data_IF_632849734737
#
_entry.id   IF_632849734737
#
_cell.length_a   1.000
_cell.length_b   1.000
_cell.length_c   1.000
_cell.angle_alpha   90.00
_cell.angle_beta   90.00
_cell.angle_gamma   90.00
#
_symmetry.space_group_name_H-M   'P 1'
#
loop_
_entity.id
_entity.type
_entity.pdbx_description
1 polymer ?
#
# COMPACT_ATOMS: atom_id res chain seq x y z
N UNK A 1 71.80 -3.82 15.85
CA UNK A 1 71.58 -4.63 17.06
C UNK A 1 69.90 -4.14 17.06
N UNK A 2 69.05 -3.93 15.89
CA UNK A 2 67.76 -5.21 16.07
C UNK A 2 66.62 -4.36 16.97
N UNK A 3 65.25 -4.73 16.24
CA UNK A 3 64.24 -5.19 16.26
C UNK A 3 63.03 -3.68 16.47
N UNK A 4 62.29 -3.39 15.69
CA UNK A 4 61.10 -3.23 15.33
C UNK A 4 60.88 -3.47 13.68
N UNK A 5 60.13 -4.31 13.40
CA UNK A 5 59.21 -4.42 12.82
C UNK A 5 57.81 -5.07 12.84
N UNK A 6 56.94 -5.15 12.77
CA UNK A 6 55.89 -5.68 12.85
C UNK A 6 54.95 -4.84 13.94
N UNK A 7 53.59 -4.26 13.52
CA UNK A 7 52.42 -4.31 13.41
C UNK A 7 51.73 -2.86 12.34
N UNK A 8 51.16 -2.96 11.37
CA UNK A 8 50.56 -3.08 10.68
C UNK A 8 50.19 -3.25 9.76
N UNK A 9 49.23 -4.58 9.88
CA UNK A 9 48.28 -5.20 8.95
C UNK A 9 46.98 -5.45 9.76
N UNK A 10 46.03 -4.58 10.03
CA UNK A 10 44.71 -5.51 10.93
C UNK A 10 43.93 -4.70 10.64
N UNK A 11 43.14 -3.82 10.05
CA UNK A 11 42.37 -3.10 9.91
C UNK A 11 41.46 -2.74 8.29
N UNK A 12 41.37 -3.92 7.31
CA UNK A 12 40.78 -3.74 6.74
C UNK A 12 39.81 -4.71 6.33
N UNK A 13 39.04 -4.82 7.04
CA UNK A 13 38.06 -6.29 6.79
C UNK A 13 36.33 -5.79 7.81
N UNK A 14 35.70 -4.11 7.57
CA UNK A 14 34.80 -4.13 8.41
C UNK A 14 33.60 -3.38 7.59
N UNK A 15 33.75 -3.34 6.35
CA UNK A 15 32.86 -1.97 5.97
C UNK A 15 32.11 -2.97 4.28
N UNK A 16 31.81 -4.31 4.49
CA UNK A 16 30.73 -4.11 3.44
C UNK A 16 29.58 -5.45 3.56
N UNK A 17 28.73 -4.28 4.55
CA UNK A 17 27.05 -5.08 4.61
C UNK A 17 26.07 -4.14 4.62
N UNK A 18 26.63 -3.14 4.23
CA UNK A 18 25.31 -2.11 4.24
C UNK A 18 24.74 -1.91 2.92
N UNK A 19 25.17 -1.88 2.12
CA UNK A 19 24.73 -1.71 0.38
C UNK A 19 23.47 -2.27 -0.43
N UNK A 20 22.93 -3.35 0.57
CA UNK A 20 22.00 -4.02 -0.85
C UNK A 20 20.36 -3.46 -0.27
N UNK A 21 20.12 -2.86 1.05
CA UNK A 21 19.37 -2.42 1.40
C UNK A 21 18.92 -1.36 0.95
N UNK A 22 19.82 -0.09 0.77
CA UNK A 22 19.52 1.27 0.05
C UNK A 22 19.25 1.04 -1.29
N UNK A 23 19.76 0.25 -1.85
CA UNK A 23 19.75 0.00 -3.28
C UNK A 23 18.16 -1.00 -3.65
N UNK A 24 17.66 -1.47 -2.55
CA UNK A 24 16.27 -2.28 -2.83
C UNK A 24 15.41 -1.23 -2.77
N UNK A 25 15.61 -0.41 -1.78
CA UNK A 25 14.15 0.71 -1.55
C UNK A 25 14.61 1.83 -2.34
N UNK A 26 15.70 2.31 -2.88
CA UNK A 26 15.87 3.16 -4.23
C UNK A 26 15.09 2.51 -5.28
N UNK A 27 15.17 1.23 -5.67
CA UNK A 27 14.46 0.71 -6.88
C UNK A 27 13.03 0.60 -7.29
N UNK A 28 12.68 0.71 -5.85
CA UNK A 28 11.12 0.75 -4.90
C UNK A 28 10.79 1.91 -5.55
N UNK A 29 11.09 2.77 -4.71
CA UNK A 29 10.80 4.56 -4.69
C UNK A 29 10.93 4.83 -6.38
N UNK A 30 11.87 4.22 -7.12
CA UNK A 30 12.00 4.47 -8.76
C UNK A 30 11.13 3.64 -9.47
N UNK A 31 10.60 2.75 -9.36
CA UNK A 31 9.48 1.90 -9.67
C UNK A 31 8.37 2.59 -9.73
N UNK A 32 8.12 2.80 -8.31
CA UNK A 32 6.30 3.60 -8.27
C UNK A 32 6.63 4.96 -8.75
N UNK A 33 7.39 6.17 -8.38
CA UNK A 33 7.83 7.49 -8.25
C UNK A 33 8.21 8.07 -9.86
N UNK A 34 9.14 7.41 -10.16
CA UNK A 34 10.26 7.50 -11.47
C UNK A 34 9.57 8.17 -12.48
N UNK A 35 9.95 9.34 -12.71
CA UNK A 35 9.34 10.78 -13.55
C UNK A 35 9.28 10.09 -14.83
N UNK A 36 10.15 9.44 -14.93
CA UNK A 36 10.90 9.07 -16.42
C UNK A 36 10.19 7.44 -16.85
N UNK A 37 9.82 7.10 -18.07
CA UNK A 37 9.81 5.94 -18.40
C UNK A 37 11.18 4.87 -18.45
N UNK A 38 11.82 5.54 -18.54
CA UNK A 38 13.58 5.08 -18.64
C UNK A 38 14.01 4.62 -17.37
N UNK A 39 13.63 5.62 -16.28
CA UNK A 39 14.00 4.79 -14.75
C UNK A 39 13.31 4.29 -14.37
N UNK A 40 11.80 4.10 -14.52
CA UNK A 40 11.04 3.35 -13.84
C UNK A 40 11.02 1.46 -14.74
N UNK A 41 11.57 1.80 -16.36
CA UNK A 41 11.92 0.67 -16.64
C UNK A 41 13.45 -0.54 -15.95
N UNK A 42 14.26 0.80 -15.80
CA UNK A 42 15.59 0.18 -14.93
C UNK A 42 15.43 -0.14 -13.88
N UNK A 43 14.12 -0.11 -13.34
CA UNK A 43 14.04 -0.22 -11.61
C UNK A 43 13.23 -1.63 -11.54
N UNK A 44 12.58 -1.70 -12.88
CA UNK A 44 11.69 -3.07 -12.69
C UNK A 44 12.17 -4.06 -13.28
N UNK A 45 13.76 -3.87 -14.18
CA UNK A 45 14.46 -4.94 -14.47
C UNK A 45 15.54 -5.04 -13.27
N UNK A 46 15.66 -4.11 -12.55
CA UNK A 46 16.53 -4.51 -11.29
C UNK A 46 16.15 -5.13 -10.07
N UNK A 47 14.60 -4.61 -10.18
CA UNK A 47 13.79 -5.27 -9.20
C UNK A 47 13.85 -7.03 -9.45
N UNK A 48 13.37 -7.42 -10.60
CA UNK A 48 13.60 -8.66 -11.18
C UNK A 48 14.24 -9.65 -11.08
N UNK A 49 15.62 -9.05 -10.17
CA UNK A 49 17.05 -10.20 -9.96
C UNK A 49 17.01 -10.05 -8.75
N UNK A 50 15.91 -9.49 -7.96
CA UNK A 50 16.36 -10.02 -6.02
C UNK A 50 14.99 -11.13 -5.98
N UNK A 51 15.04 -11.85 -4.85
CA UNK A 51 14.33 -12.33 -3.94
C UNK A 51 13.40 -12.31 -3.02
N UNK A 52 13.52 -10.61 -2.65
CA UNK A 52 12.68 -9.79 -1.38
C UNK A 52 11.62 -9.67 -1.83
N UNK A 53 10.79 -10.09 -0.90
CA UNK A 53 9.08 -9.99 -0.83
C UNK A 53 8.51 -8.65 -1.31
N UNK A 54 9.49 -7.36 -0.46
CA UNK A 54 9.59 -5.98 -1.01
C UNK A 54 9.50 -5.46 -2.49
N UNK A 55 10.39 -6.02 -3.22
CA UNK A 55 10.57 -6.50 -4.51
C UNK A 55 9.50 -6.89 -5.45
N UNK A 56 9.31 -7.74 -5.10
CA UNK A 56 8.03 -8.88 -5.79
C UNK A 56 6.77 -7.98 -5.86
N UNK A 57 6.33 -7.37 -4.45
CA UNK A 57 5.06 -6.66 -4.01
C UNK A 57 5.13 -5.29 -4.93
N UNK A 58 6.34 -4.72 -5.26
CA UNK A 58 6.21 -3.34 -6.02
C UNK A 58 6.33 -3.33 -7.95
N UNK A 59 6.79 -4.93 -7.92
CA UNK A 59 6.33 -5.23 -9.16
C UNK A 59 5.17 -5.64 -9.53
N UNK A 60 4.26 -6.38 -9.00
CA UNK A 60 3.07 -6.32 -8.82
C UNK A 60 1.93 -5.27 -9.20
N UNK A 61 2.19 -4.43 -7.89
CA UNK A 61 2.25 -2.66 -8.43
C UNK A 61 2.32 -2.45 -9.47
N UNK A 62 3.72 -2.06 -10.00
CA UNK A 62 3.48 -1.73 -11.54
C UNK A 62 2.74 -2.64 -12.44
N UNK A 63 2.68 -3.64 -12.64
CA UNK A 63 1.75 -4.12 -13.24
C UNK A 63 0.29 -4.04 -13.39
N UNK A 64 -0.51 -3.59 -12.29
CA UNK A 64 -1.91 -3.35 -11.79
C UNK A 64 -1.79 -1.46 -12.12
N UNK A 65 -0.94 -1.15 -12.00
CA UNK A 65 -0.75 0.55 -11.92
C UNK A 65 0.03 1.52 -12.85
N UNK A 66 0.90 1.16 -13.51
CA UNK A 66 1.59 1.58 -14.47
C UNK A 66 0.66 2.16 -15.79
N UNK A 67 1.33 3.37 -16.02
CA UNK A 67 0.53 3.72 -16.98
C UNK A 67 1.19 3.41 -18.19
N UNK A 68 2.35 3.19 -18.45
CA UNK A 68 2.82 2.63 -19.65
C UNK A 68 3.28 1.23 -19.75
N UNK A 69 2.23 0.67 -20.93
CA UNK A 69 2.20 -0.87 -21.15
C UNK A 69 3.44 -1.63 -21.13
N UNK A 70 4.43 -0.74 -21.44
CA UNK A 70 5.63 -2.06 -21.97
C UNK A 70 6.29 -1.89 -20.04
N UNK A 71 6.12 -0.98 -19.18
CA UNK A 71 6.01 -1.45 -17.49
C UNK A 71 5.56 -2.69 -17.08
N UNK A 72 4.35 -2.45 -17.35
CA UNK A 72 3.33 -3.42 -17.07
C UNK A 72 3.58 -5.03 -17.93
N UNK A 73 4.10 -5.26 -18.97
CA UNK A 73 4.51 -6.28 -19.39
C UNK A 73 5.75 -6.05 -18.93
N UNK A 74 6.74 -5.85 -18.47
CA UNK A 74 7.84 -5.92 -18.26
C UNK A 74 7.71 -6.85 -16.52
N UNK A 75 6.81 -6.17 -16.11
CA UNK A 75 6.87 -6.35 -14.86
C UNK A 75 6.06 -7.83 -14.62
N UNK A 76 5.15 -7.71 -15.80
CA UNK A 76 4.57 -9.67 -15.72
C UNK A 76 5.87 -10.15 -15.86
N UNK A 77 6.66 -10.14 -16.79
CA UNK A 77 7.79 -10.95 -16.82
C UNK A 77 8.59 -10.84 -15.87
N UNK A 78 8.62 -9.99 -14.79
CA UNK A 78 9.54 -10.02 -13.65
C UNK A 78 8.97 -10.88 -12.94
N UNK A 79 7.43 -10.52 -12.93
CA UNK A 79 6.91 -11.95 -11.87
C UNK A 79 7.27 -12.92 -12.14
N UNK A 80 7.15 -13.18 -13.22
CA UNK A 80 7.43 -14.84 -13.91
C UNK A 80 8.63 -15.32 -13.54
N UNK A 81 9.67 -14.19 -13.26
CA UNK A 81 10.85 -14.95 -13.13
C UNK A 81 11.04 -14.37 -11.29
N UNK A 82 10.60 -13.57 -10.54
CA UNK A 82 10.58 -13.95 -9.37
C UNK A 82 9.97 -14.60 -8.29
N UNK A 83 9.01 -15.48 -8.59
CA UNK A 83 8.26 -16.15 -8.05
C UNK A 83 8.52 -16.88 -7.83
N UNK A 84 8.38 -18.05 -6.87
CA UNK A 84 9.02 -18.94 -6.77
C UNK A 84 8.16 -19.73 -5.18
N UNK A 85 8.43 -21.17 -5.63
CA UNK A 85 8.47 -21.82 -4.12
C UNK A 85 8.52 -21.43 -2.70
N UNK A 86 10.01 -20.45 -3.08
CA UNK A 86 10.40 -20.56 -1.87
C UNK A 86 10.09 -18.64 -1.53
N UNK A 87 9.59 -17.96 -2.43
CA UNK A 87 9.11 -16.85 -2.67
C UNK A 87 8.04 -16.36 -1.19
N UNK A 88 7.92 -15.50 -0.34
CA UNK A 88 7.12 -15.47 0.77
C UNK A 88 5.50 -16.01 0.27
N UNK A 89 4.96 -16.64 0.90
CA UNK A 89 3.44 -16.84 0.77
C UNK A 89 2.81 -15.29 0.26
N UNK A 90 2.42 -14.73 0.79
CA UNK A 90 2.08 -13.47 0.73
C UNK A 90 2.20 -12.69 -0.29
N UNK A 91 3.80 -12.59 -0.26
CA UNK A 91 4.22 -11.88 -2.25
C UNK A 91 3.93 -12.57 -2.65
N UNK A 92 4.28 -14.37 -2.86
CA UNK A 92 4.13 -14.73 -3.99
C UNK A 92 2.08 -14.80 -4.51
N UNK A 93 1.30 -14.56 -3.90
CA UNK A 93 0.23 -14.65 -4.07
C UNK A 93 -0.62 -13.34 -4.66
N UNK A 94 0.01 -12.37 -3.90
CA UNK A 94 0.37 -11.35 -4.40
C UNK A 94 0.32 -10.76 -5.85
N UNK A 95 1.40 -11.80 -6.74
CA UNK A 95 2.49 -11.47 -7.64
C UNK A 95 1.39 -12.25 -8.52
N UNK A 96 0.77 -13.10 -8.36
CA UNK A 96 -0.16 -14.65 -8.96
C UNK A 96 -1.60 -13.87 -9.01
N UNK A 97 -1.79 -12.81 -8.27
CA UNK A 97 -3.24 -12.28 -8.32
C UNK A 97 -3.27 -10.97 -9.42
N UNK A 98 -2.28 -10.30 -9.35
CA UNK A 98 -1.86 -8.91 -10.32
C UNK A 98 -1.70 -9.83 -11.59
N UNK A 99 -1.18 -10.83 -11.37
CA UNK A 99 -0.59 -11.76 -12.67
C UNK A 99 -2.16 -11.89 -13.20
N UNK A 100 -3.32 -12.58 -12.68
CA UNK A 100 -4.41 -13.25 -13.32
C UNK A 100 -5.11 -12.09 -13.44
N UNK A 101 -5.82 -10.73 -12.32
CA UNK A 101 -5.76 -9.39 -12.83
C UNK A 101 -5.36 -8.98 -14.33
N UNK A 102 -4.31 -8.39 -14.66
CA UNK A 102 -3.84 -8.12 -16.20
C UNK A 102 -4.01 -8.82 -16.97
N UNK A 103 -3.99 -10.19 -16.82
CA UNK A 103 -4.39 -11.71 -17.78
C UNK A 103 -5.53 -11.36 -18.51
N UNK A 104 -6.51 -10.94 -17.75
CA UNK A 104 -8.22 -10.28 -18.06
C UNK A 104 -8.54 -9.15 -17.94
N UNK A 105 -8.36 -8.40 -17.76
CA UNK A 105 -8.77 -7.06 -17.61
C UNK A 105 -7.90 -5.69 -18.04
N UNK A 106 -6.42 -6.22 -18.14
CA UNK A 106 -5.68 -5.40 -18.70
C UNK A 106 -6.21 -4.70 -19.98
N UNK A 107 -5.84 -3.10 -20.15
CA UNK A 107 -6.42 -2.30 -21.25
C UNK A 107 -5.45 -2.55 -22.83
N UNK A 108 -4.07 -3.02 -22.18
CA UNK A 108 -3.48 -3.57 -23.29
C UNK A 108 -3.30 -5.19 -23.69
N UNK A 109 -3.72 -5.39 -24.91
CA UNK A 109 -3.44 -7.01 -25.56
C UNK A 109 -2.58 -7.62 -25.07
N UNK A 110 -1.45 -6.81 -25.44
CA UNK A 110 0.27 -7.23 -25.11
C UNK A 110 0.15 -7.33 -23.53
N UNK A 111 0.44 -6.60 -22.84
CA UNK A 111 0.04 -6.84 -21.34
C UNK A 111 -0.67 -8.29 -20.72
N UNK A 112 -1.90 -8.36 -21.36
CA UNK A 112 -2.70 -9.55 -21.06
C UNK A 112 -2.33 -10.97 -21.65
N UNK A 113 -2.19 -10.69 -22.90
CA UNK A 113 -1.18 -12.24 -23.57
C UNK A 113 0.27 -12.55 -22.34
N UNK A 114 0.76 -11.65 -22.33
CA UNK A 114 2.64 -11.76 -21.76
C UNK A 114 1.85 -12.24 -19.90
N UNK A 115 0.88 -11.74 -19.38
CA UNK A 115 0.49 -11.81 -18.18
C UNK A 115 -0.12 -13.49 -17.93
N UNK A 116 -1.07 -13.99 -19.11
CA UNK A 116 -1.28 -15.20 -19.41
C UNK A 116 0.03 -16.08 -19.87
N UNK A 117 0.96 -15.61 -20.30
CA UNK A 117 2.08 -16.83 -20.00
C UNK A 117 2.57 -17.36 -19.41
N UNK A 118 3.03 -15.77 -18.55
CA UNK A 118 3.46 -16.11 -17.22
C UNK A 118 2.83 -16.58 -16.15
N UNK A 119 1.57 -16.61 -16.30
CA UNK A 119 0.50 -17.52 -15.21
C UNK A 119 0.82 -19.10 -15.58
N UNK A 120 0.47 -19.30 -17.30
CA UNK A 120 1.04 -20.62 -17.22
C UNK A 120 2.31 -21.23 -16.92
N UNK A 121 3.19 -19.96 -16.88
CA UNK A 121 4.58 -20.57 -16.33
C UNK A 121 4.61 -20.99 -15.01
N UNK A 122 3.75 -20.42 -14.04
CA UNK A 122 3.85 -20.23 -12.64
C UNK A 122 2.83 -21.51 -12.45
N UNK A 123 2.19 -22.41 -13.17
CA UNK A 123 1.07 -23.10 -13.15
C UNK A 123 1.66 -24.02 -11.99
N UNK A 124 2.13 -24.62 -11.85
CA UNK A 124 2.60 -25.54 -10.96
C UNK A 124 3.06 -24.55 -9.56
N UNK A 125 2.84 -23.51 -9.43
CA UNK A 125 2.65 -22.72 -7.91
C UNK A 125 1.71 -22.75 -7.58
N UNK A 126 0.53 -22.71 -8.18
CA UNK A 126 -0.87 -22.33 -7.77
C UNK A 126 -0.80 -23.25 -6.94
N UNK A 127 -1.85 -22.81 -5.97
CA UNK A 127 -2.28 -23.75 -5.05
C UNK A 127 -3.39 -24.54 -5.74
N UNK A 128 -3.60 -25.55 -5.89
CA UNK A 128 -5.00 -25.51 -6.38
C UNK A 128 -5.85 -25.01 -5.25
N UNK A 129 -6.88 -24.67 -6.09
CA UNK A 129 -7.84 -23.11 -5.70
C UNK A 129 -8.60 -24.40 -4.47
N UNK A 130 -8.23 -23.79 -3.12
CA UNK A 130 -8.15 -24.50 -1.92
C UNK A 130 -9.42 -24.07 -1.75
N UNK A 131 -10.54 -24.42 -1.60
CA UNK A 131 -12.05 -24.27 -1.17
C UNK A 131 -12.05 -22.72 -1.19
N UNK A 132 -13.00 -22.63 -1.44
CA UNK A 132 -13.05 -20.96 -1.44
C UNK A 132 -13.33 -20.67 -0.09
N UNK A 133 -12.75 -19.40 0.50
CA UNK A 133 -13.37 -19.37 2.18
C UNK A 133 -14.87 -20.31 2.05
N UNK A 134 -14.43 -20.79 3.25
CA UNK A 134 -16.64 -21.33 3.36
C UNK A 134 -17.17 -20.13 4.01
N UNK A 135 -18.84 -20.25 3.58
CA UNK A 135 -18.78 -18.93 4.08
C UNK A 135 -18.67 -18.36 5.23
N UNK A 136 -18.75 -17.02 5.74
CA UNK A 136 -18.76 -16.53 7.33
C UNK A 136 -20.01 -17.12 8.25
N UNK A 137 -19.59 -17.59 8.85
CA UNK A 137 -20.20 -18.29 10.15
C UNK A 137 -21.13 -17.71 10.85
N UNK A 138 -22.62 -17.51 10.14
CA UNK A 138 -23.21 -16.64 10.88
C UNK A 138 -23.65 -15.29 10.07
N UNK A 139 -24.18 -13.76 10.86
CA UNK A 139 -24.00 -12.83 10.24
C UNK A 139 -22.95 -12.15 10.65
N UNK A 140 -21.94 -13.10 10.23
CA UNK A 140 -20.55 -12.07 10.39
C UNK A 140 -19.80 -11.45 9.42
N UNK A 141 -19.45 -10.58 8.94
CA UNK A 141 -18.55 -10.61 7.51
C UNK A 141 -17.62 -10.98 7.40
N UNK A 142 -16.74 -11.39 5.80
CA UNK A 142 -15.91 -12.41 5.78
C UNK A 142 -14.56 -11.49 5.57
N UNK A 143 -14.68 -10.48 5.05
CA UNK A 143 -13.90 -9.43 5.70
C UNK A 143 -14.10 -8.02 6.45
N UNK A 144 -13.71 -7.66 7.54
CA UNK A 144 -13.80 -7.00 8.18
C UNK A 144 -13.11 -5.31 8.33
N UNK A 145 -13.05 -4.31 8.32
CA UNK A 145 -12.10 -2.93 8.46
C UNK A 145 -12.84 -2.31 9.60
N UNK A 146 -11.70 -2.37 10.57
CA UNK A 146 -11.87 -1.26 11.69
C UNK A 146 -10.89 0.21 10.89
N UNK A 147 -12.02 1.49 11.02
CA UNK A 147 -11.62 2.75 10.28
C UNK A 147 -11.45 3.35 11.75
N UNK A 148 -10.24 3.56 11.58
CA UNK A 148 -9.68 4.97 13.27
C UNK A 148 -10.01 5.95 13.05
N UNK A 149 -10.38 6.62 14.17
CA UNK A 149 -10.71 8.07 14.21
C UNK A 149 -9.26 8.91 13.61
N UNK A 150 -9.49 9.95 12.59
CA UNK A 150 -8.43 10.49 12.25
C UNK A 150 -7.58 11.06 13.21
N UNK A 151 -6.39 10.67 12.98
CA UNK A 151 -5.60 11.85 13.82
C UNK A 151 -4.69 12.98 13.29
N UNK A 152 -4.85 14.01 14.02
CA UNK A 152 -4.38 15.81 13.44
C UNK A 152 -3.22 15.56 14.59
N UNK A 153 -1.67 15.22 13.23
CA UNK A 153 -0.34 16.09 13.65
C UNK A 153 -0.10 17.30 13.37
N UNK A 154 -1.06 18.29 12.66
CA UNK A 154 -0.95 19.68 12.45
C UNK A 154 -1.09 20.16 13.65
N UNK A 155 -2.09 19.68 14.42
CA UNK A 155 -3.06 20.26 15.59
C UNK A 155 -3.73 21.51 15.28
N UNK A 156 -4.49 21.69 13.74
CA UNK A 156 -4.98 23.13 13.29
C UNK A 156 -6.01 22.82 12.61
N UNK A 157 -6.16 21.46 13.20
CA UNK A 157 -7.49 20.93 12.34
C UNK A 157 -9.25 20.71 12.96
N UNK A 158 -9.88 21.10 12.68
CA UNK A 158 -11.34 21.19 13.58
C UNK A 158 -11.63 20.03 13.90
N UNK A 159 -12.41 19.32 14.82
CA UNK A 159 -12.57 18.22 15.19
C UNK A 159 -14.22 17.73 14.15
N UNK A 160 -14.55 18.96 13.67
CA UNK A 160 -15.06 18.10 12.56
C UNK A 160 -15.23 17.62 11.40
N UNK A 161 -13.66 18.23 10.96
CA UNK A 161 -13.25 18.00 10.00
C UNK A 161 -12.62 16.35 10.20
N UNK A 162 -12.03 16.18 10.71
CA UNK A 162 -10.97 14.69 11.09
C UNK A 162 -12.33 13.97 11.25
N UNK A 163 -13.61 13.89 11.85
CA UNK A 163 -14.78 13.58 11.72
C UNK A 163 -15.17 13.06 9.66
N UNK A 164 -15.28 14.07 9.30
CA UNK A 164 -15.35 13.93 8.09
C UNK A 164 -14.58 13.04 6.90
N UNK A 165 -13.13 13.46 7.62
CA UNK A 165 -12.12 12.64 6.91
C UNK A 165 -12.62 10.83 7.46
N UNK A 166 -12.76 10.47 8.71
CA UNK A 166 -13.19 9.23 9.13
C UNK A 166 -14.18 9.21 8.25
N UNK A 167 -15.17 9.52 7.95
CA UNK A 167 -16.66 9.15 7.20
C UNK A 167 -16.31 8.72 5.61
N UNK A 168 -15.34 9.67 5.04
CA UNK A 168 -14.80 9.55 3.76
C UNK A 168 -13.89 7.97 3.54
N UNK A 169 -13.05 7.88 4.52
CA UNK A 169 -12.44 6.34 4.56
C UNK A 169 -13.68 5.29 4.40
N UNK A 170 -14.56 5.53 5.65
CA UNK A 170 -15.41 4.74 5.87
C UNK A 170 -16.56 4.39 5.00
N UNK A 171 -17.05 5.35 3.89
CA UNK A 171 -18.12 5.55 3.31
C UNK A 171 -17.11 4.63 1.07
N UNK A 172 -16.00 4.80 1.42
CA UNK A 172 -15.41 4.29 0.23
C UNK A 172 -14.97 2.74 0.77
N UNK A 173 -14.74 2.62 1.78
CA UNK A 173 -14.88 1.14 2.26
C UNK A 173 -15.68 0.40 2.18
N UNK A 174 -16.96 0.82 2.37
CA UNK A 174 -18.28 0.34 2.80
C UNK A 174 -18.86 0.33 0.84
N UNK A 175 -18.17 1.18 0.54
CA UNK A 175 -18.80 1.04 -0.82
C UNK A 175 -18.00 0.68 -1.97
N UNK A 176 -17.00 -0.51 -1.21
CA UNK A 176 -16.03 -1.39 -2.45
C UNK A 176 -16.88 -2.91 -1.32
N UNK A 177 -17.63 -3.02 -0.39
CA UNK A 177 -18.77 -4.53 0.08
C UNK A 177 -17.67 -4.60 1.04
N UNK A 178 -17.09 -4.18 1.96
CA UNK A 178 -16.55 -4.64 3.18
C UNK A 178 -17.53 -4.17 4.22
N UNK A 179 -17.13 -4.75 5.18
CA UNK A 179 -17.84 -4.25 6.27
C UNK A 179 -16.87 -3.84 7.50
N UNK A 180 -17.41 -2.48 7.81
CA UNK A 180 -17.58 -1.46 8.96
C UNK A 180 -17.47 -1.56 10.13
N UNK A 181 -18.69 -2.21 10.43
CA UNK A 181 -19.76 -2.85 11.52
C UNK A 181 -19.47 -4.43 12.16
N UNK A 182 -19.15 -4.33 13.07
CA UNK A 182 -19.25 -5.77 13.70
C UNK A 182 -19.95 -6.38 14.46
N UNK A 183 -21.25 -7.26 14.43
CA UNK A 183 -22.44 -7.59 15.70
C UNK A 183 -21.72 -7.54 16.84
N UNK A 184 -22.07 -6.54 18.04
CA UNK A 184 -21.85 -7.18 19.25
C UNK A 184 -20.58 -5.51 19.76
N UNK A 185 -20.21 -5.19 18.42
CA UNK A 185 -19.39 -3.61 18.63
C UNK A 185 -17.94 -4.52 18.05
N UNK A 186 -16.02 -3.53 18.68
CA UNK A 186 -15.27 -4.24 17.89
C UNK A 186 -15.08 -5.79 18.31
N UNK A 187 -14.48 -6.66 17.24
CA UNK A 187 -14.50 -8.19 17.16
C UNK A 187 -12.64 -8.29 18.13
N UNK A 188 -13.02 -9.39 18.79
CA UNK A 188 -11.41 -9.68 20.03
C UNK A 188 -10.61 -10.61 18.91
N UNK A 189 -9.33 -10.92 19.50
CA UNK A 189 -8.89 -12.02 17.96
C UNK A 189 -9.09 -13.20 18.38
N UNK A 190 -10.21 -13.69 19.59
CA UNK A 190 -10.83 -14.85 19.31
C UNK A 190 -11.88 -15.57 18.47
N UNK A 191 -12.68 -14.01 18.57
CA UNK A 191 -14.09 -13.89 17.45
C UNK A 191 -13.43 -13.78 16.07
N UNK A 192 -12.47 -13.62 15.15
CA UNK A 192 -12.27 -13.35 13.73
C UNK A 192 -11.92 -14.49 13.60
N UNK A 193 -11.45 -15.44 14.15
CA UNK A 193 -11.14 -16.77 13.39
C UNK A 193 -12.35 -17.66 13.54
N UNK A 194 -12.79 -17.68 14.59
CA UNK A 194 -14.34 -18.69 14.55
C UNK A 194 -15.13 -17.96 13.79
N UNK A 195 -15.28 -16.40 13.66
CA UNK A 195 -15.93 -16.23 12.55
C UNK A 195 -15.51 -16.26 11.07
N UNK A 196 -14.56 -16.95 10.71
CA UNK A 196 -13.24 -17.21 9.41
C UNK A 196 -13.71 -15.81 9.23
N UNK A 197 -13.38 -14.42 9.69
CA UNK A 197 -13.47 -12.96 9.15
C UNK A 197 -12.15 -12.98 9.55
N UNK A 198 -11.40 -12.26 7.69
CA UNK A 198 -10.39 -11.33 8.18
C UNK A 198 -10.30 -10.18 8.23
N UNK A 199 -9.60 -9.21 8.95
CA UNK A 199 -9.79 -7.95 9.53
C UNK A 199 -8.32 -7.26 9.41
N UNK A 200 -9.02 -5.91 8.80
CA UNK A 200 -7.82 -4.79 8.41
C UNK A 200 -8.05 -3.67 9.30
N UNK A 201 -7.39 -2.79 9.20
CA UNK A 201 -7.24 -1.59 10.26
C UNK A 201 -6.90 -0.51 8.83
N UNK A 202 -7.80 0.76 9.18
CA UNK A 202 -7.14 1.94 8.42
C UNK A 202 -7.36 3.16 8.86
N UNK A 203 -5.85 3.74 8.79
CA UNK A 203 -6.41 4.79 9.92
C UNK A 203 -5.50 5.98 8.80
N UNK A 204 -6.34 6.80 9.37
CA UNK A 204 -5.99 8.14 8.95
C UNK A 204 -5.28 9.44 9.91
N UNK A 205 -4.42 10.04 8.99
CA UNK A 205 -3.68 11.14 9.61
C UNK A 205 -3.63 12.32 8.92
N UNK A 206 -3.51 13.68 9.05
CA UNK A 206 -3.05 14.85 8.96
C UNK A 206 -2.48 15.22 9.38
N UNK A 207 -1.06 15.29 8.22
CA UNK A 207 0.16 15.78 8.67
C UNK A 207 0.78 16.62 8.75
N UNK A 208 0.06 17.71 8.00
CA UNK A 208 0.09 18.88 8.00
C UNK A 208 -1.04 19.88 7.20
N UNK A 209 -1.42 21.09 7.87
CA UNK A 209 -2.06 21.66 7.43
C UNK A 209 -1.47 23.40 7.67
N UNK A 210 -1.28 24.15 6.73
CA UNK A 210 -0.77 25.26 6.32
C UNK A 210 -1.56 26.35 5.92
N UNK A 211 -1.86 27.03 6.96
CA UNK A 211 -2.62 28.53 6.12
C UNK A 211 -1.78 29.79 5.76
N UNK A 212 -1.80 30.10 5.10
CA UNK A 212 -0.90 31.65 4.80
C UNK A 212 -1.69 32.56 4.05
N UNK A 213 -2.00 33.65 4.78
CA UNK A 213 -3.22 34.98 4.59
C UNK A 213 -1.97 35.99 3.45
N UNK A 214 -2.02 36.76 2.55
CA UNK A 214 -1.89 37.49 1.58
C UNK A 214 -2.45 38.34 0.70
N UNK A 215 -2.66 39.60 1.64
CA UNK A 215 -4.00 40.78 0.71
C UNK A 215 -5.80 39.80 1.64
N UNK A 216 -5.74 39.79 0.25
CA UNK A 216 -7.20 39.03 0.59
C UNK A 216 -7.48 37.99 0.36
N UNK A 217 -6.94 37.29 0.10
CA UNK A 217 -6.46 36.04 -0.09
C UNK A 217 -5.53 34.95 0.27
N UNK A 218 -6.14 33.95 0.78
CA UNK A 218 -5.40 32.75 2.13
C UNK A 218 -5.20 31.65 0.73
N UNK A 219 -3.79 30.96 1.15
CA UNK A 219 -3.25 29.87 0.76
C UNK A 219 -3.14 28.63 2.15
N UNK A 220 -3.41 27.79 1.18
CA UNK A 220 -4.07 26.67 2.04
C UNK A 220 -3.51 25.34 1.62
N UNK A 221 -2.67 24.72 2.38
CA UNK A 221 -2.13 23.74 1.63
C UNK A 221 -1.69 22.45 3.14
N UNK A 222 -2.38 21.39 2.40
CA UNK A 222 -2.98 20.31 3.37
C UNK A 222 -2.05 18.74 2.48
N UNK A 223 -1.39 17.91 3.60
CA UNK A 223 -1.32 16.54 3.57
C UNK A 223 -2.06 15.33 4.60
N UNK A 224 -2.65 14.79 3.73
CA UNK A 224 -3.16 13.67 4.54
C UNK A 224 -2.64 12.07 4.26
N UNK A 225 -2.47 11.08 5.45
CA UNK A 225 -1.56 10.09 5.38
C UNK A 225 -2.72 9.21 5.93
N UNK A 226 -2.58 8.14 4.76
CA UNK A 226 -3.79 6.57 5.22
C UNK A 226 -2.96 5.79 4.73
N UNK A 227 -2.82 4.58 6.04
CA UNK A 227 -2.11 3.41 6.62
C UNK A 227 -3.28 2.68 6.43
N UNK A 228 -2.92 1.47 6.11
CA UNK A 228 -3.47 -0.05 5.85
C UNK A 228 -2.91 -1.10 6.38
N UNK A 229 -3.10 -1.93 7.41
CA UNK A 229 -2.27 -3.06 7.93
C UNK A 229 -3.28 -4.13 8.52
N UNK A 230 -3.00 -5.58 8.65
CA UNK A 230 -3.70 -6.67 9.23
C UNK A 230 -4.24 -6.32 10.38
N UNK A 231 -5.53 -6.54 10.85
CA UNK A 231 -5.96 -6.14 12.54
C UNK A 231 -6.23 -7.55 12.87
N UNK A 232 -5.79 -7.60 14.39
CA UNK A 232 -6.34 -8.34 14.97
C UNK A 232 -6.98 -8.65 16.18
N UNK A 233 -8.40 -8.05 16.26
CA UNK A 233 -9.22 -7.44 17.10
C UNK A 233 -9.14 -6.45 17.79
N UNK A 234 -9.79 -6.26 19.03
CA UNK A 234 -9.16 -4.71 19.67
C UNK A 234 -8.57 -5.45 20.97
N UNK A 235 -8.48 -6.91 21.25
CA UNK A 235 -7.00 -7.31 22.25
C UNK A 235 -6.18 -7.35 21.35
N UNK A 236 -5.99 -7.43 20.31
CA UNK A 236 -5.05 -7.95 19.78
C UNK A 236 -4.09 -6.95 18.87
N UNK A 237 -4.54 -5.85 18.41
CA UNK A 237 -4.22 -4.42 17.62
C UNK A 237 -3.39 -4.80 16.36
N UNK A 238 -3.53 -3.47 15.73
CA UNK A 238 -2.73 -3.87 14.71
C UNK A 238 -1.24 -4.62 14.39
N UNK A 239 -0.75 -4.88 13.05
CA UNK A 239 0.11 -5.64 12.91
C UNK A 239 0.59 -5.05 11.61
N UNK A 240 1.94 -4.67 11.63
CA UNK A 240 2.39 -3.81 10.92
C UNK A 240 3.53 -5.38 9.83
N UNK A 241 3.00 -5.98 9.01
CA UNK A 241 3.84 -6.88 8.36
C UNK A 241 4.36 -5.97 6.62
N UNK A 242 5.33 -5.75 6.85
CA UNK A 242 6.18 -5.09 5.36
C UNK A 242 5.43 -5.65 4.03
N UNK A 243 4.71 -6.77 4.10
CA UNK A 243 4.26 -7.15 3.19
C UNK A 243 2.38 -6.98 2.85
N UNK A 244 1.75 -6.90 4.09
CA UNK A 244 0.39 -6.64 4.05
C UNK A 244 -0.20 -5.25 4.86
N UNK A 245 1.02 -4.41 5.36
CA UNK A 245 0.76 -3.09 5.26
C UNK A 245 1.62 -2.01 4.46
N UNK A 246 0.76 -1.10 4.14
CA UNK A 246 1.02 -0.04 3.52
C UNK A 246 0.47 1.20 3.90
N UNK A 247 1.10 2.25 3.71
CA UNK A 247 1.10 3.97 3.98
C UNK A 247 0.94 4.62 2.38
N UNK A 248 -0.03 5.36 2.64
CA UNK A 248 -0.02 6.10 1.06
C UNK A 248 -0.42 7.28 1.66
N UNK A 249 0.03 8.81 1.23
CA UNK A 249 -0.67 10.05 1.12
C UNK A 249 -0.29 10.83 0.30
N UNK A 250 -1.41 11.76 0.24
CA UNK A 250 -1.67 13.49 -0.66
C UNK A 250 -1.43 14.14 -0.22
N UNK A 251 -1.41 15.60 -0.82
CA UNK A 251 -0.94 16.96 -0.62
C UNK A 251 -1.67 17.56 -1.90
N UNK A 252 -2.50 18.83 -1.22
CA UNK A 252 -3.36 19.97 -2.13
C UNK A 252 -3.38 21.25 -1.61
N UNK A 253 -3.14 22.12 -2.67
CA UNK A 253 -2.97 23.39 -2.43
C UNK A 253 -5.03 24.01 -2.84
N UNK A 254 -4.93 24.59 -1.84
CA UNK A 254 -6.08 25.59 -2.61
C UNK A 254 -5.92 27.08 -1.62
N UNK A 255 -6.74 27.93 -2.58
CA UNK A 255 -6.76 29.65 -2.83
C UNK A 255 -8.08 30.18 -2.38
N UNK A 256 -7.97 30.76 -1.25
CA UNK A 256 -9.73 31.23 -0.83
C UNK A 256 -9.76 32.61 -0.16
N UNK A 257 -10.43 33.15 0.43
CA UNK A 257 -10.82 34.45 0.49
C UNK A 257 -10.14 34.64 2.30
N UNK A 258 -10.11 35.97 2.37
CA UNK A 258 -9.49 35.87 4.07
C UNK A 258 -10.88 36.05 5.04
N UNK A 259 -11.70 35.59 4.93
CA UNK A 259 -12.79 35.64 6.17
C UNK A 259 -12.76 34.45 6.34
N UNK A 260 -12.99 34.31 7.76
CA UNK A 260 -12.87 33.51 8.62
C UNK A 260 -13.51 31.98 7.77
N UNK A 261 -14.78 32.29 7.64
CA UNK A 261 -15.96 31.11 7.04
C UNK A 261 -14.77 30.67 5.76
N UNK A 262 -14.27 31.54 4.77
CA UNK A 262 -14.01 31.29 3.52
C UNK A 262 -12.78 30.10 4.12
N UNK A 263 -11.82 30.77 5.16
CA UNK A 263 -10.72 29.62 5.39
C UNK A 263 -11.08 28.44 6.15
N UNK A 264 -12.43 28.71 6.96
CA UNK A 264 -12.57 27.18 7.27
C UNK A 264 -13.56 26.21 5.95
N UNK A 265 -13.63 26.92 4.77
CA UNK A 265 -14.31 25.81 4.24
C UNK A 265 -13.46 25.35 3.07
N UNK A 266 -11.90 26.54 2.73
CA UNK A 266 -10.73 25.35 1.97
C UNK A 266 -9.97 25.46 2.82
N UNK A 267 -10.21 25.26 3.94
CA UNK A 267 -9.18 23.67 4.85
C UNK A 267 -9.92 22.53 4.66
N UNK A 268 -11.21 22.47 4.73
CA UNK A 268 -12.29 21.24 4.84
C UNK A 268 -11.99 20.72 3.41
N UNK A 269 -12.13 21.25 2.31
CA UNK A 269 -12.01 21.14 0.70
C UNK A 269 -10.87 20.56 0.49
N UNK A 270 -9.80 20.98 0.98
CA UNK A 270 -8.69 20.97 0.56
C UNK A 270 -8.12 19.55 1.33
N UNK A 271 -8.56 19.20 3.11
CA UNK A 271 -8.35 17.95 3.19
C UNK A 271 -9.34 16.55 2.47
N UNK A 272 -11.20 17.01 2.64
CA UNK A 272 -11.37 16.13 2.12
C UNK A 272 -11.08 15.76 0.67
N UNK A 273 -10.41 16.59 -0.25
CA UNK A 273 -10.17 16.28 -1.63
C UNK A 273 -9.37 15.31 -1.23
N UNK A 274 -8.17 15.54 -0.63
CA UNK A 274 -6.76 14.39 -0.27
C UNK A 274 -7.45 13.74 -0.05
N UNK A 275 -7.77 13.47 1.18
CA UNK A 275 -8.56 12.06 1.80
C UNK A 275 -9.22 10.86 1.11
N UNK A 276 -10.46 11.74 -0.53
CA UNK A 276 -10.91 10.80 -1.17
C UNK A 276 -9.85 10.50 -2.78
N UNK A 277 -9.16 11.20 -2.71
CA UNK A 277 -8.02 10.79 -3.95
C UNK A 277 -7.26 9.78 -3.32
N UNK A 278 -6.46 10.09 -2.01
CA UNK A 278 -5.36 8.86 -1.82
C UNK A 278 -6.66 7.58 -1.09
N UNK A 279 -7.80 7.69 -0.66
CA UNK A 279 -8.73 6.53 -0.35
C UNK A 279 -8.84 5.64 -1.04
N UNK A 280 -9.38 6.66 -2.59
CA UNK A 280 -10.22 5.70 -3.54
C UNK A 280 -8.74 5.07 -4.31
N UNK A 281 -7.95 6.05 -5.15
CA UNK A 281 -6.82 5.77 -5.75
C UNK A 281 -6.04 4.59 -5.27
N UNK A 282 -5.40 5.11 -3.81
CA UNK A 282 -4.28 4.01 -3.45
C UNK A 282 -4.44 3.18 -1.82
N UNK A 283 -5.12 3.47 -1.71
CA UNK A 283 -5.69 2.59 -0.39
C UNK A 283 -7.12 1.39 -0.78
N UNK A 284 -7.67 1.52 -0.93
CA UNK A 284 -8.54 1.00 -1.48
C UNK A 284 -8.63 -0.30 -2.78
N UNK A 285 -7.64 0.17 -3.96
CA UNK A 285 -6.94 -1.33 -4.15
C UNK A 285 -5.82 -1.79 -3.47
N UNK A 286 -5.44 -1.10 -3.28
CA UNK A 286 -4.59 -2.43 -2.32
C UNK A 286 -5.13 -3.15 -1.12
N UNK A 287 -5.99 -2.54 -0.45
CA UNK A 287 -7.07 -3.47 0.55
C UNK A 287 -7.83 -4.72 -0.19
N UNK A 288 -8.15 -4.32 -1.58
CA UNK A 288 -8.90 -5.37 -2.08
C UNK A 288 -7.61 -6.40 -2.74
N UNK A 289 -6.37 -6.06 -2.63
CA UNK A 289 -5.26 -7.49 -2.75
C UNK A 289 -5.19 -7.92 -2.04
N UNK A 290 -5.08 -7.13 -0.58
CA UNK A 290 -4.64 -7.87 0.65
C UNK A 290 -5.60 -8.76 1.01
N UNK A 291 -6.49 -7.97 0.80
CA UNK A 291 -8.59 -8.68 1.50
C UNK A 291 -8.22 -10.15 0.36
N UNK A 292 -8.15 -10.45 -0.77
CA UNK A 292 -8.08 -11.11 -1.59
C UNK A 292 -6.85 -12.27 -1.56
N UNK A 293 -5.67 -11.72 -1.39
CA UNK A 293 -4.36 -12.64 -1.35
C UNK A 293 -4.45 -13.85 -0.15
N UNK A 294 -5.26 -13.81 0.98
CA UNK A 294 -6.02 -14.73 2.03
C UNK A 294 -6.49 -15.73 1.80
N UNK A 295 -7.33 -15.71 0.76
CA UNK A 295 -8.46 -16.68 0.29
C UNK A 295 -8.21 -17.93 -0.27
#
# INVERSE_FOLDING_TARGET
MSRTLAVVTACLVLCIRTASGDSLDTNVAQLSNGSTYKTRLAAALALSRSKDARAVIAVADALANDNDPTIRRVAALALEKMVDARTAQDARELGMTALEEASTNDRDAKVRDTATKSLKALAGLRRKKGTQPTAPVGNKPSVFVNVDPTTDQSKKLPKEASERVMRIVKSNVEGSGYATSWPGGLPTSAELPTARSRAFIVASTVKKLDITTAGTQTQIACTVAIRVAPWSGKDGGEKWEANRAASASGSAKATTGNKERDIQGGVRDCIEAVAEDVTSRQVMPFLKRIAQAGS
#
